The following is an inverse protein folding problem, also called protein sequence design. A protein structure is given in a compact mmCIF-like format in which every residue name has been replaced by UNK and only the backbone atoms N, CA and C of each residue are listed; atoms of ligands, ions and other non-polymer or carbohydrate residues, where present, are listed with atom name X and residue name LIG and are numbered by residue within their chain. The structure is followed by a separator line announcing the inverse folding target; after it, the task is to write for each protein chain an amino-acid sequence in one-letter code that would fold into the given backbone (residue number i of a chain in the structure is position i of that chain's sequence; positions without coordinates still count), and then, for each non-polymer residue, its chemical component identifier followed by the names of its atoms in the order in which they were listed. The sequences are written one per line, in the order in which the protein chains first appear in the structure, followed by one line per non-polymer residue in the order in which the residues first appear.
data_IF_575357359474
#
_entry.id   IF_575357359474
#
_cell.length_a   1.000
_cell.length_b   1.000
_cell.length_c   1.000
_cell.angle_alpha   90.00
_cell.angle_beta   90.00
_cell.angle_gamma   90.00
#
_symmetry.space_group_name_H-M   'P 1'
#
loop_
_entity.id
_entity.type
_entity.pdbx_description
1 polymer ?
#
# COMPACT_ATOMS: atom_id res chain seq x y z
N UNK A 1 29.88 11.48 -3.50
CA UNK A 1 29.12 10.68 -2.05
C UNK A 1 27.87 11.54 -1.75
N UNK A 2 26.62 10.48 -3.05
CA UNK A 2 25.36 11.12 -2.29
C UNK A 2 25.25 10.45 -0.61
N UNK A 3 24.60 11.00 0.32
CA UNK A 3 24.59 10.63 1.24
C UNK A 3 23.47 9.65 1.59
N UNK A 4 23.22 8.43 1.83
CA UNK A 4 22.62 7.62 1.60
C UNK A 4 21.67 7.62 2.69
N UNK A 5 20.19 7.50 2.43
CA UNK A 5 19.28 8.46 3.12
C UNK A 5 18.62 6.98 3.93
N UNK A 6 19.22 8.20 5.27
CA UNK A 6 18.88 7.12 6.85
C UNK A 6 17.18 7.03 7.12
N UNK A 7 16.82 6.05 6.19
CA UNK A 7 15.41 5.55 6.55
C UNK A 7 14.82 5.17 8.02
N UNK A 8 15.58 5.12 8.98
CA UNK A 8 15.74 4.68 10.15
C UNK A 8 15.42 5.82 10.85
N UNK A 9 16.29 7.22 10.51
CA UNK A 9 15.45 8.52 10.75
C UNK A 9 14.71 9.02 10.65
N UNK A 10 14.30 8.72 9.27
CA UNK A 10 12.58 9.56 8.09
C UNK A 10 11.30 8.62 9.70
N UNK A 11 11.70 7.43 9.45
CA UNK A 11 10.94 6.40 10.62
C UNK A 11 10.61 7.33 11.65
N UNK A 12 11.55 6.97 12.89
CA UNK A 12 11.92 7.82 13.83
C UNK A 12 10.75 9.45 13.62
N UNK A 13 11.28 9.90 12.59
CA UNK A 13 10.58 11.72 12.49
C UNK A 13 8.94 10.96 12.34
N UNK A 14 8.87 10.37 11.19
CA UNK A 14 7.36 10.12 11.04
C UNK A 14 6.63 9.94 12.06
N UNK A 15 6.75 8.52 12.57
CA UNK A 15 6.48 7.97 13.95
C UNK A 15 5.80 9.13 15.14
N UNK A 16 7.06 9.91 15.49
CA UNK A 16 6.53 10.95 16.33
C UNK A 16 5.95 12.35 16.31
N UNK A 17 5.74 12.45 14.67
CA UNK A 17 5.38 13.69 14.47
C UNK A 17 4.06 13.64 13.45
N UNK A 18 3.94 12.69 12.42
CA UNK A 18 2.36 12.61 12.15
C UNK A 18 1.52 12.60 12.78
N UNK A 19 0.23 13.25 12.26
CA UNK A 19 -0.82 13.72 12.91
C UNK A 19 -2.01 12.06 13.20
N UNK A 20 -1.67 11.32 12.04
CA UNK A 20 -2.67 9.70 11.71
C UNK A 20 -1.92 8.55 13.03
N UNK A 21 -0.72 8.85 13.37
CA UNK A 21 -0.06 8.18 15.23
C UNK A 21 -1.03 8.63 15.62
N UNK A 22 -1.90 7.17 16.23
CA UNK A 22 -2.47 7.65 17.60
C UNK A 22 -2.19 6.72 18.69
N UNK A 23 -1.47 5.84 18.15
CA UNK A 23 -0.92 4.43 19.30
C UNK A 23 0.49 5.18 19.69
N UNK A 24 1.09 4.61 21.19
CA UNK A 24 2.04 4.55 21.81
C UNK A 24 3.69 4.33 20.88
N UNK A 25 4.15 5.33 20.57
CA UNK A 25 5.83 5.08 19.72
C UNK A 25 6.89 4.54 20.70
N UNK A 26 7.06 3.20 21.09
CA UNK A 26 8.28 2.39 21.81
C UNK A 26 9.32 2.14 20.71
N UNK A 27 10.30 1.92 21.67
CA UNK A 27 11.78 1.75 21.15
C UNK A 27 11.11 -0.21 20.24
N UNK A 28 10.49 -1.06 20.94
CA UNK A 28 10.14 -1.94 20.07
C UNK A 28 8.98 -2.02 19.04
N UNK A 29 7.91 -0.43 18.96
CA UNK A 29 6.87 -0.50 17.85
C UNK A 29 8.31 -0.01 16.57
N UNK A 30 9.23 0.76 16.86
CA UNK A 30 10.20 1.06 15.68
C UNK A 30 11.33 -0.10 15.37
N UNK A 31 11.47 -0.86 16.42
CA UNK A 31 12.67 -1.66 15.75
C UNK A 31 11.72 -2.67 14.87
N UNK A 32 10.19 -3.36 15.45
CA UNK A 32 9.33 -3.71 14.64
C UNK A 32 9.28 -3.17 12.70
N UNK A 33 8.83 -2.39 13.19
CA UNK A 33 8.56 -1.30 11.86
C UNK A 33 9.73 -1.06 11.20
N UNK A 34 11.23 -0.90 11.73
CA UNK A 34 12.82 -0.66 10.58
C UNK A 34 12.74 -2.46 10.45
N UNK A 35 12.41 -3.54 11.09
CA UNK A 35 12.67 -4.91 10.55
C UNK A 35 11.68 -5.35 9.34
N UNK A 36 10.58 -4.43 9.44
CA UNK A 36 9.23 -5.05 8.45
C UNK A 36 9.77 -3.96 6.56
N UNK A 37 9.94 -2.83 7.78
CA UNK A 37 10.84 -1.70 6.26
C UNK A 37 12.08 -2.57 5.36
N UNK A 38 12.83 -3.02 6.28
CA UNK A 38 13.69 -3.92 5.58
C UNK A 38 13.57 -4.98 5.10
N UNK A 39 12.61 -5.41 5.04
CA UNK A 39 12.23 -7.14 4.66
C UNK A 39 10.64 -6.84 4.10
N UNK A 40 10.50 -5.62 2.98
CA UNK A 40 9.38 -5.56 1.92
C UNK A 40 8.49 -6.65 1.43
N UNK A 41 9.03 -8.09 1.24
CA UNK A 41 8.21 -9.87 1.34
C UNK A 41 7.43 -9.81 2.65
N UNK A 42 7.91 -9.24 3.52
CA UNK A 42 7.61 -9.78 4.77
C UNK A 42 6.41 -9.22 5.00
N UNK A 43 6.21 -7.79 4.79
CA UNK A 43 5.31 -6.52 5.05
C UNK A 43 4.31 -7.10 4.36
N UNK A 44 5.13 -7.14 2.92
CA UNK A 44 3.67 -7.75 1.77
C UNK A 44 2.77 -8.81 2.09
N UNK A 45 3.32 -10.00 2.62
CA UNK A 45 2.64 -11.65 3.29
C UNK A 45 1.75 -10.76 4.18
N UNK A 46 2.31 -10.07 5.21
CA UNK A 46 1.77 -9.93 6.26
C UNK A 46 0.42 -9.02 6.34
N UNK A 47 0.19 -8.33 5.25
CA UNK A 47 -1.01 -7.69 4.51
C UNK A 47 -1.88 -8.40 3.51
N UNK A 48 -1.33 -9.02 3.19
CA UNK A 48 -2.02 -10.38 2.15
C UNK A 48 -2.31 -11.03 3.44
N UNK A 49 -1.94 -11.65 4.54
CA UNK A 49 -2.73 -12.47 5.33
C UNK A 49 -4.27 -12.03 5.88
N UNK A 50 -3.87 -10.36 6.33
CA UNK A 50 -4.83 -9.90 6.83
C UNK A 50 -6.03 -9.82 5.36
N UNK A 51 -5.79 -8.98 4.22
CA UNK A 51 -6.76 -9.04 3.56
C UNK A 51 -7.25 -10.34 3.31
N UNK A 52 -7.20 -11.58 3.16
CA UNK A 52 -7.71 -13.01 3.43
C UNK A 52 -8.20 -13.58 3.91
N UNK A 53 -8.47 -12.03 5.46
CA UNK A 53 -8.76 -12.96 6.48
C UNK A 53 -8.43 -14.07 7.13
N UNK A 54 -6.92 -14.19 6.98
CA UNK A 54 -6.31 -14.97 7.71
C UNK A 54 -6.20 -15.08 9.30
N UNK A 55 -6.27 -16.05 10.29
CA UNK A 55 -6.10 -15.63 11.45
C UNK A 55 -4.82 -15.46 12.03
N UNK A 56 -3.89 -15.89 10.96
CA UNK A 56 -2.29 -15.77 11.80
C UNK A 56 -1.48 -15.81 10.25
N UNK A 57 -0.30 -15.17 10.88
CA UNK A 57 0.88 -15.23 9.82
C UNK A 57 2.22 -15.82 10.49
N UNK A 58 3.03 -16.52 9.78
CA UNK A 58 4.21 -16.55 10.74
C UNK A 58 5.27 -16.90 9.36
N UNK A 59 6.28 -15.92 10.19
CA UNK A 59 7.15 -16.31 9.04
C UNK A 59 8.63 -16.85 9.87
N UNK A 60 9.29 -17.76 9.35
CA UNK A 60 10.58 -18.48 10.25
C UNK A 60 11.70 -18.11 9.27
N UNK A 61 12.65 -16.94 9.70
CA UNK A 61 13.69 -16.57 9.10
C UNK A 61 15.01 -18.40 8.84
N UNK A 62 15.80 -18.01 7.81
CA UNK A 62 16.70 -19.20 8.07
C UNK A 62 17.63 -19.16 9.56
N UNK A 63 18.00 -17.74 9.99
CA UNK A 63 18.57 -17.18 10.38
C UNK A 63 18.03 -15.67 11.45
N UNK A 64 17.85 -15.71 12.33
CA UNK A 64 17.44 -15.01 13.57
C UNK A 64 15.69 -15.41 14.05
N UNK A 65 14.76 -14.79 14.69
CA UNK A 65 13.56 -14.63 15.13
C UNK A 65 12.25 -14.75 14.51
N UNK A 66 11.41 -15.79 14.68
CA UNK A 66 10.14 -15.98 13.75
C UNK A 66 9.48 -14.68 14.50
N UNK A 67 8.90 -14.10 13.58
CA UNK A 67 7.67 -13.52 13.17
C UNK A 67 6.42 -13.88 13.49
N UNK A 68 5.51 -13.86 14.53
CA UNK A 68 4.49 -14.42 14.43
C UNK A 68 3.14 -13.22 14.48
N UNK A 69 1.81 -13.13 13.92
CA UNK A 69 1.15 -11.97 14.00
C UNK A 69 -0.21 -12.78 13.89
N UNK A 70 -1.40 -12.31 14.96
CA UNK A 70 -2.26 -12.67 15.05
C UNK A 70 -3.43 -11.79 14.56
N UNK A 71 -4.23 -11.91 13.89
CA UNK A 71 -5.46 -11.06 13.70
C UNK A 71 -6.80 -11.74 14.26
N UNK A 72 -7.19 -10.84 15.07
CA UNK A 72 -8.38 -10.53 16.33
C UNK A 72 -9.62 -10.05 15.49
N UNK A 73 -10.47 -10.71 14.63
CA UNK A 73 -11.63 -9.80 14.05
C UNK A 73 -13.03 -9.93 14.48
N UNK A 74 -12.99 -10.31 15.65
CA UNK A 74 -13.76 -10.15 16.80
C UNK A 74 -14.47 -8.68 16.68
N UNK A 75 -15.35 -7.88 17.96
CA UNK A 75 -16.05 -6.93 18.11
C UNK A 75 -15.12 -5.48 18.34
N UNK A 76 -13.61 -6.12 18.97
CA UNK A 76 -12.77 -4.82 18.97
C UNK A 76 -11.76 -5.37 18.00
N UNK A 77 -11.56 -5.35 16.50
CA UNK A 77 -10.62 -5.58 15.72
C UNK A 77 -9.15 -5.46 15.68
N UNK A 78 -8.16 -6.30 15.99
CA UNK A 78 -6.89 -6.09 16.69
C UNK A 78 -5.34 -6.53 16.23
N UNK A 79 -4.79 -6.83 15.85
CA UNK A 79 -3.30 -7.33 15.34
C UNK A 79 -2.21 -7.54 16.68
N UNK A 80 -2.02 -8.70 16.80
CA UNK A 80 -0.86 -8.41 17.33
C UNK A 80 0.16 -9.17 17.11
N UNK A 81 1.62 -8.49 17.09
CA UNK A 81 3.09 -9.02 16.41
C UNK A 81 3.27 -9.70 17.39
N UNK A 82 4.10 -10.59 17.24
CA UNK A 82 5.19 -11.06 18.36
C UNK A 82 6.94 -12.03 17.90
N UNK A 83 7.84 -11.46 18.36
CA UNK A 83 8.98 -11.93 18.08
C UNK A 83 9.95 -11.50 19.27
N UNK A 84 10.41 -12.82 19.21
CA UNK A 84 11.52 -13.01 20.54
C UNK A 84 10.52 -12.76 22.04
N UNK A 85 10.80 -11.43 22.80
CA UNK A 85 9.63 -11.08 23.72
C UNK A 85 9.16 -9.97 23.53
N UNK A 86 9.36 -9.38 22.38
CA UNK A 86 8.33 -8.23 22.07
C UNK A 86 7.28 -8.86 21.68
N UNK A 87 5.93 -8.09 22.01
CA UNK A 87 4.41 -8.52 21.90
C UNK A 87 3.94 -6.91 22.10
N UNK A 88 3.32 -6.45 20.38
CA UNK A 88 2.94 -5.88 20.19
C UNK A 88 1.66 -5.78 19.72
N UNK A 89 0.37 -5.01 20.39
CA UNK A 89 -1.20 -4.91 19.89
C UNK A 89 -1.28 -3.67 19.08
N UNK A 90 -2.16 -4.11 18.05
CA UNK A 90 -2.55 -2.51 17.81
C UNK A 90 -4.18 -3.17 17.27
N UNK A 91 -4.52 -1.60 17.48
CA UNK A 91 -6.13 -1.84 17.22
C UNK A 91 -6.19 -2.04 15.66
N UNK A 92 -7.31 -2.31 14.81
CA UNK A 92 -6.71 -2.46 13.28
C UNK A 92 -6.70 -1.28 12.94
N UNK A 93 -7.37 0.03 12.91
CA UNK A 93 -6.96 1.30 12.46
C UNK A 93 -5.39 1.86 12.73
N UNK A 94 -5.12 1.67 13.92
CA UNK A 94 -3.42 2.08 14.29
C UNK A 94 -2.49 0.75 13.67
N UNK A 95 -2.63 -0.56 12.93
CA UNK A 95 -2.45 -1.44 11.91
C UNK A 95 -1.74 -0.72 10.97
N UNK A 96 -3.18 -0.84 10.35
CA UNK A 96 -3.24 0.00 8.83
C UNK A 96 -2.47 1.17 8.71
N UNK A 97 -2.51 2.06 9.91
CA UNK A 97 -1.40 3.61 9.68
C UNK A 97 0.31 2.96 9.84
N UNK A 98 0.31 1.91 10.64
CA UNK A 98 1.47 1.47 11.10
C UNK A 98 2.10 1.16 9.99
N UNK A 99 1.21 0.04 9.26
CA UNK A 99 1.72 -0.85 8.20
C UNK A 99 2.07 0.29 6.43
N UNK A 100 0.86 1.22 6.41
CA UNK A 100 0.96 2.30 5.29
C UNK A 100 2.25 3.28 5.72
N UNK A 101 2.48 3.38 6.54
CA UNK A 101 4.02 4.75 7.40
C UNK A 101 5.04 3.80 7.02
N UNK A 102 5.06 2.32 7.15
CA UNK A 102 6.35 1.02 6.65
C UNK A 102 6.09 1.50 5.20
N UNK A 103 5.37 1.10 4.60
CA UNK A 103 5.13 1.19 3.30
C UNK A 103 5.59 2.35 2.85
N UNK A 104 5.36 3.12 2.87
CA UNK A 104 5.51 4.85 2.45
C UNK A 104 7.01 5.21 2.18
N UNK A 105 7.72 4.71 3.90
CA UNK A 105 9.18 5.05 4.12
C UNK A 105 9.78 4.42 3.31
N UNK A 106 9.88 2.77 3.45
CA UNK A 106 10.78 1.94 3.15
C UNK A 106 10.47 1.20 1.25
N UNK A 107 9.18 1.29 0.86
CA UNK A 107 9.19 0.84 -0.46
C UNK A 107 9.79 1.30 -1.98
N UNK A 108 10.30 1.28 -2.56
CA UNK A 108 11.04 1.29 -3.27
C UNK A 108 9.95 2.26 -4.55
N UNK A 109 9.92 3.23 -4.94
CA UNK A 109 8.82 3.69 -6.10
C UNK A 109 9.29 3.49 -6.89
N UNK A 110 8.89 2.51 -8.28
CA UNK A 110 9.43 2.17 -9.34
C UNK A 110 9.27 3.07 -10.69
N UNK A 111 10.09 3.23 -11.03
CA UNK A 111 10.32 4.06 -12.79
C UNK A 111 9.09 3.48 -13.29
N UNK A 112 8.66 4.69 -14.11
CA UNK A 112 7.68 4.52 -15.60
C UNK A 112 8.34 3.79 -16.45
N UNK A 113 7.51 2.83 -17.08
CA UNK A 113 7.85 1.79 -17.59
C UNK A 113 8.38 0.51 -17.41
N UNK A 114 8.40 0.50 -15.64
CA UNK A 114 8.36 -0.79 -15.17
C UNK A 114 7.44 -1.65 -15.81
N UNK A 115 7.52 -2.60 -15.85
CA UNK A 115 6.88 -4.33 -15.86
C UNK A 115 6.74 -4.88 -15.01
N UNK A 116 5.43 -4.68 -14.32
CA UNK A 116 5.13 -5.44 -12.92
C UNK A 116 3.97 -7.24 -13.22
N UNK A 117 4.57 -8.16 -12.78
CA UNK A 117 3.47 -8.79 -12.61
C UNK A 117 2.66 -8.98 -11.02
N UNK A 118 0.90 -8.73 -11.29
CA UNK A 118 0.60 -8.70 -10.02
C UNK A 118 0.38 -9.94 -9.32
N UNK A 119 0.06 -9.71 -8.19
CA UNK A 119 -0.75 -10.93 -7.47
C UNK A 119 -2.05 -11.14 -7.53
N UNK A 120 -2.87 -12.08 -7.98
CA UNK A 120 -4.26 -12.19 -8.57
C UNK A 120 -4.69 -12.32 -7.28
N UNK A 121 -4.33 -12.82 -6.09
CA UNK A 121 -5.02 -13.14 -4.83
C UNK A 121 -4.77 -11.96 -4.09
N UNK A 122 -4.28 -10.85 -4.40
CA UNK A 122 -4.57 -9.29 -3.85
C UNK A 122 -5.27 -8.52 -4.75
N UNK A 123 -6.02 -8.78 -6.09
CA UNK A 123 -6.27 -7.94 -7.03
C UNK A 123 -8.07 -7.91 -7.12
N UNK A 124 -8.92 -6.69 -6.72
CA UNK A 124 -10.22 -6.46 -6.60
C UNK A 124 -11.03 -6.72 -8.13
N UNK A 125 -12.03 -7.75 -7.87
CA UNK A 125 -12.56 -8.02 -8.81
C UNK A 125 -12.79 -7.37 -10.37
N UNK A 126 -12.27 -5.70 -9.92
CA UNK A 126 -12.15 -4.81 -11.18
C UNK A 126 -11.21 -4.91 -12.39
N UNK A 127 -10.33 -5.21 -11.15
CA UNK A 127 -9.21 -5.71 -12.09
C UNK A 127 -8.75 -6.78 -12.78
N UNK A 128 -9.22 -7.71 -12.06
CA UNK A 128 -9.25 -8.98 -12.56
C UNK A 128 -10.51 -9.08 -13.71
N UNK A 129 -11.61 -8.77 -13.99
CA UNK A 129 -12.24 -8.30 -14.71
C UNK A 129 -11.53 -7.94 -15.93
N UNK A 130 -10.95 -6.83 -16.25
CA UNK A 130 -10.03 -5.62 -17.14
C UNK A 130 -9.32 -7.18 -17.58
N UNK A 131 -8.70 -7.58 -17.00
CA UNK A 131 -7.44 -8.60 -16.64
C UNK A 131 -8.12 -9.79 -18.07
N UNK A 132 -8.97 -10.27 -17.48
CA UNK A 132 -9.57 -11.53 -18.26
C UNK A 132 -9.95 -11.07 -19.76
N UNK A 133 -10.63 -9.68 -20.15
CA UNK A 133 -11.20 -9.13 -21.39
C UNK A 133 -10.09 -9.14 -21.79
N UNK A 134 -8.83 -8.81 -21.39
CA UNK A 134 -7.60 -8.64 -22.54
C UNK A 134 -7.29 -10.03 -22.85
N UNK A 135 -7.32 -11.00 -22.40
CA UNK A 135 -7.06 -12.26 -23.16
C UNK A 135 -5.25 -12.45 -22.59
N UNK A 136 -4.74 -11.67 -22.12
CA UNK A 136 -3.06 -11.63 -21.46
C UNK A 136 -2.88 -11.98 -19.98
N UNK A 137 -1.55 -12.13 -19.91
CA UNK A 137 -1.17 -12.39 -18.30
C UNK A 137 -1.28 -10.95 -17.31
N UNK A 138 -1.18 -11.54 -16.05
CA UNK A 138 -1.13 -10.46 -15.26
C UNK A 138 0.41 -9.26 -15.41
N UNK A 139 0.73 -9.06 -16.56
CA UNK A 139 1.39 -8.06 -16.79
C UNK A 139 1.20 -6.75 -17.21
N UNK A 140 1.35 -5.71 -16.47
CA UNK A 140 1.04 -4.19 -16.27
C UNK A 140 2.24 -3.34 -16.56
N UNK A 141 2.15 -2.74 -17.45
CA UNK A 141 3.38 -1.13 -17.55
C UNK A 141 2.72 -0.44 -16.29
N UNK A 142 3.86 0.30 -15.69
CA UNK A 142 3.74 1.18 -15.16
C UNK A 142 3.85 2.57 -16.18
N UNK A 143 2.61 3.52 -16.31
CA UNK A 143 2.74 4.46 -16.80
C UNK A 143 2.89 6.03 -15.61
N UNK A 144 2.52 5.75 -14.76
CA UNK A 144 2.66 7.08 -13.71
C UNK A 144 2.62 6.59 -12.51
N UNK A 145 2.83 7.28 -11.25
CA UNK A 145 3.00 7.18 -9.81
C UNK A 145 2.62 8.18 -9.07
N UNK A 146 2.42 7.44 -7.60
CA UNK A 146 2.17 8.73 -7.16
C UNK A 146 0.84 9.42 -6.74
N UNK A 147 -0.40 9.40 -7.59
CA UNK A 147 -1.26 10.10 -8.38
C UNK A 147 -2.44 10.31 -6.97
N UNK A 148 -2.38 11.63 -6.09
CA UNK A 148 -3.39 11.77 -4.80
C UNK A 148 -4.66 11.59 -5.55
N UNK A 149 -5.47 11.26 -4.40
CA UNK A 149 -7.03 11.37 -4.85
C UNK A 149 -7.61 12.73 -4.80
N UNK A 150 -8.73 13.30 -5.28
CA UNK A 150 -9.31 14.62 -4.96
C UNK A 150 -10.06 14.70 -3.76
N UNK A 151 -10.56 15.88 -3.05
CA UNK A 151 -10.74 15.97 -2.49
C UNK A 151 -12.11 15.65 -1.86
N UNK A 152 -13.07 15.04 -0.68
CA UNK A 152 -12.57 15.32 0.35
C UNK A 152 -11.47 14.18 0.68
N UNK A 153 -10.77 13.28 0.01
CA UNK A 153 -10.05 11.87 -0.28
C UNK A 153 -8.25 12.31 -0.11
N UNK A 154 -8.21 13.21 -0.22
CA UNK A 154 -6.54 13.99 -0.48
C UNK A 154 -5.64 13.42 0.39
N UNK A 155 -5.76 12.73 1.65
CA UNK A 155 -5.29 11.93 2.41
C UNK A 155 -4.31 10.48 2.13
N UNK A 156 -4.93 10.26 0.76
CA UNK A 156 -4.95 9.17 -0.07
C UNK A 156 -4.42 8.96 -1.28
N UNK A 157 -3.26 7.92 -1.50
CA UNK A 157 -2.51 7.93 -2.93
C UNK A 157 -2.64 6.78 -3.46
N UNK A 158 -2.62 6.70 -5.01
CA UNK A 158 -2.51 5.47 -5.58
C UNK A 158 -1.04 5.54 -6.19
N UNK A 159 -0.93 4.42 -5.61
CA UNK A 159 0.50 4.26 -5.76
C UNK A 159 0.94 4.19 -7.68
N UNK A 160 0.18 3.54 -8.22
CA UNK A 160 0.28 3.41 -9.43
C UNK A 160 -1.00 3.66 -10.81
N UNK A 161 -0.62 3.99 -11.84
CA UNK A 161 -1.68 4.08 -12.72
C UNK A 161 -0.75 3.15 -13.95
N UNK A 162 -1.18 1.97 -14.63
CA UNK A 162 -0.58 1.18 -15.14
C UNK A 162 -2.06 0.56 -16.36
N UNK A 163 -0.88 0.23 -17.09
CA UNK A 163 -1.89 -0.51 -18.33
C UNK A 163 -1.28 -2.32 -18.45
N UNK A 164 -2.44 -2.44 -19.17
CA UNK A 164 -2.20 -4.07 -19.81
C UNK A 164 -0.58 -4.05 -20.99
N UNK A 165 -0.07 -5.22 -20.34
CA UNK A 165 1.15 -5.04 -21.06
C UNK A 165 1.42 -6.70 -21.69
N UNK A 166 1.60 -6.72 -23.18
CA UNK A 166 2.11 -5.45 -24.43
C UNK A 166 1.08 -4.30 -24.59
N UNK A 167 -0.25 -4.70 -24.36
CA UNK A 167 -1.46 -3.74 -24.58
C UNK A 167 -1.48 -1.97 -25.34
N UNK A 168 -0.55 -1.62 -23.69
CA UNK A 168 -0.79 -0.53 -23.46
C UNK A 168 -1.89 0.36 -23.18
N UNK A 169 -1.92 1.76 -23.91
CA UNK A 169 -2.94 2.34 -23.97
C UNK A 169 -3.94 2.23 -25.11
N UNK A 170 -4.81 1.86 -24.95
CA UNK A 170 -5.34 2.22 -26.53
C UNK A 170 -6.96 3.52 -26.38
N UNK A 171 -7.67 3.68 -27.82
CA UNK A 171 -8.73 4.77 -27.33
C UNK A 171 -9.78 3.90 -26.63
N UNK A 172 -10.42 4.33 -25.19
CA UNK A 172 -11.20 3.72 -24.79
C UNK A 172 -11.02 3.41 -23.56
N UNK A 173 -9.21 2.56 -23.93
CA UNK A 173 -8.93 1.97 -22.05
C UNK A 173 -8.82 2.95 -20.81
N UNK A 174 -9.20 2.42 -20.14
CA UNK A 174 -9.04 3.47 -18.43
C UNK A 174 -7.43 2.55 -17.92
N UNK A 175 -6.84 3.50 -17.34
CA UNK A 175 -5.41 3.25 -16.46
C UNK A 175 -6.43 2.00 -15.42
N UNK A 176 -5.37 1.30 -14.82
CA UNK A 176 -5.69 0.25 -13.37
C UNK A 176 -4.75 1.11 -12.30
N UNK A 177 -5.62 1.21 -11.26
CA UNK A 177 -5.30 1.99 -10.44
C UNK A 177 -4.26 0.57 -9.07
N UNK A 178 -3.23 0.57 -9.13
CA UNK A 178 -2.40 -0.21 -8.55
C UNK A 178 -2.18 -0.13 -7.54
N UNK A 179 -1.53 -1.19 -6.11
CA UNK A 179 -0.49 -0.62 -5.04
C UNK A 179 0.37 -1.34 -4.79
N UNK A 180 1.65 -0.98 -4.36
CA UNK A 180 2.18 -1.41 -4.03
C UNK A 180 2.53 -3.24 -3.49
N UNK A 181 1.51 -3.07 -2.77
CA UNK A 181 0.91 -4.13 -1.93
C UNK A 181 0.10 -5.65 -3.25
N UNK A 182 -0.55 -4.70 -3.93
CA UNK A 182 -0.78 -5.71 -5.66
C UNK A 182 0.65 -6.48 -6.27
N UNK A 183 1.28 -5.71 -6.56
CA UNK A 183 2.85 -6.43 -7.05
C UNK A 183 3.67 -7.60 -6.07
N UNK A 184 3.60 -8.54 -7.33
CA UNK A 184 4.07 -9.71 -7.29
C UNK A 184 5.44 -9.50 -7.05
N UNK A 185 5.60 -9.30 -8.61
CA UNK A 185 7.64 -9.29 -8.18
C UNK A 185 7.44 -7.96 -9.90
N UNK A 186 8.82 -7.27 -9.69
CA UNK A 186 9.56 -6.72 -10.81
C UNK A 186 9.51 -7.62 -11.93
N UNK A 187 9.08 -7.47 -13.63
CA UNK A 187 9.59 -8.38 -14.67
C UNK A 187 10.88 -7.59 -15.27
N UNK A 188 10.31 -6.39 -15.24
CA UNK A 188 11.25 -5.69 -15.88
C UNK A 188 11.43 -4.10 -15.03
N UNK A 189 12.73 -3.93 -15.15
CA UNK A 189 12.36 -2.63 -14.21
C UNK A 189 12.94 -1.46 -15.45
N UNK A 190 12.05 -0.31 -15.23
CA UNK A 190 11.74 0.53 -16.32
C UNK A 190 13.28 1.42 -16.18
N UNK A 191 13.30 2.59 -17.22
CA UNK A 191 14.55 3.25 -17.76
C UNK A 191 15.19 3.66 -16.16
N UNK A 192 16.10 3.35 -15.43
CA UNK A 192 16.95 3.65 -13.90
C UNK A 192 17.53 5.02 -15.14
N UNK A 193 17.25 5.85 -14.32
CA UNK A 193 17.84 7.38 -14.52
C UNK A 193 18.32 8.35 -13.51
N UNK A 194 19.71 8.85 -13.05
CA UNK A 194 19.38 9.66 -11.57
C UNK A 194 18.46 10.93 -11.55
N UNK A 195 18.35 11.28 -12.70
CA UNK A 195 17.08 12.33 -12.43
C UNK A 195 15.74 11.67 -11.94
N UNK A 196 15.12 10.81 -11.85
CA UNK A 196 14.10 9.50 -11.83
C UNK A 196 14.37 9.16 -10.77
N UNK A 197 15.50 8.62 -10.09
CA UNK A 197 15.78 8.41 -8.84
C UNK A 197 15.63 9.57 -7.77
N UNK A 198 16.09 10.59 -8.26
CA UNK A 198 16.35 12.08 -7.14
C UNK A 198 14.87 12.56 -7.26
N UNK A 199 14.27 12.55 -8.37
CA UNK A 199 12.21 12.88 -8.51
C UNK A 199 11.94 11.84 -7.45
N UNK A 200 12.08 10.80 -7.54
CA UNK A 200 11.51 9.62 -6.64
C UNK A 200 11.13 9.98 -5.41
N UNK A 201 12.88 10.19 -4.70
CA UNK A 201 13.06 10.43 -3.31
C UNK A 201 12.79 11.52 -3.05
N UNK A 202 13.53 12.78 -3.62
CA UNK A 202 12.78 13.83 -3.19
C UNK A 202 11.62 15.07 -3.50
N UNK A 203 11.26 14.71 -4.14
CA UNK A 203 9.64 15.02 -4.76
C UNK A 203 8.35 14.16 -4.57
N UNK A 204 8.73 12.73 -4.73
CA UNK A 204 7.32 11.81 -4.95
C UNK A 204 7.09 11.72 -3.23
N UNK A 205 8.43 10.65 -2.65
CA UNK A 205 8.36 10.48 -1.48
C UNK A 205 8.28 11.50 -0.18
N UNK A 206 9.18 12.75 -0.47
CA UNK A 206 8.92 13.79 0.59
C UNK A 206 7.77 14.10 0.39
N UNK A 207 6.78 14.58 -0.63
CA UNK A 207 5.88 15.19 -0.89
C UNK A 207 4.73 14.02 -0.13
N UNK A 208 4.70 13.14 -0.06
CA UNK A 208 3.65 11.94 0.24
C UNK A 208 3.89 12.00 1.55
N UNK A 209 5.35 12.14 2.23
CA UNK A 209 5.43 11.91 3.70
C UNK A 209 5.24 13.30 4.06
N UNK A 210 5.41 14.79 3.64
CA UNK A 210 5.36 15.95 4.18
C UNK A 210 3.65 16.03 4.26
N UNK A 211 2.44 15.53 3.52
CA UNK A 211 0.99 15.73 3.18
C UNK A 211 0.77 14.61 4.35
N UNK A 212 1.24 13.37 4.93
CA UNK A 212 0.86 12.70 5.76
C UNK A 212 0.20 11.66 4.89
N UNK A 213 0.73 11.37 3.56
CA UNK A 213 -0.15 10.91 2.90
C UNK A 213 -0.66 9.21 2.53
N UNK A 214 -1.05 8.32 2.56
CA UNK A 214 -1.36 7.10 2.96
C UNK A 214 -1.71 6.31 1.64
N UNK A 215 -1.01 5.43 1.21
CA UNK A 215 -1.89 4.02 -0.76
C UNK A 215 -2.85 3.85 0.18
N UNK A 216 -3.79 4.05 -1.05
CA UNK A 216 -5.33 3.38 -0.88
C UNK A 216 -5.52 2.20 -0.76
N UNK A 217 -4.17 1.10 -0.54
CA UNK A 217 -3.93 -0.28 -0.14
C UNK A 217 -4.67 -0.12 1.56
N UNK A 218 -3.90 0.59 2.23
CA UNK A 218 -4.32 0.97 3.71
C UNK A 218 -5.68 2.12 3.74
N UNK A 219 -6.70 2.29 2.75
CA UNK A 219 -7.77 2.79 2.99
C UNK A 219 -8.78 1.83 3.50
N UNK A 220 -9.10 2.63 5.08
CA UNK A 220 -10.19 1.57 5.88
C UNK A 220 -11.39 1.54 4.63
N UNK A 221 -12.14 0.12 5.01
CA UNK A 221 -13.38 -0.17 4.37
C UNK A 221 -14.47 0.98 4.29
N UNK A 222 -14.55 1.46 5.66
CA UNK A 222 -15.52 3.12 5.68
C UNK A 222 -15.45 3.88 4.72
N UNK A 223 -13.93 4.20 4.09
CA UNK A 223 -13.47 5.64 3.94
C UNK A 223 -13.73 5.23 2.18
N UNK A 224 -13.69 4.05 2.09
CA UNK A 224 -13.58 3.29 0.89
C UNK A 224 -15.05 3.37 -0.24
N UNK A 225 -15.81 2.78 0.63
CA UNK A 225 -17.27 2.97 0.28
C UNK A 225 -17.54 4.45 0.32
N UNK A 226 -16.98 5.00 0.90
CA UNK A 226 -17.61 6.69 0.65
C UNK A 226 -17.24 7.45 -0.59
N UNK A 227 -15.85 7.36 -0.71
CA UNK A 227 -14.98 7.29 -2.02
C UNK A 227 -15.91 6.65 -3.25
N UNK A 228 -16.14 5.47 -3.48
CA UNK A 228 -16.96 4.83 -4.37
C UNK A 228 -18.25 5.44 -4.21
N UNK A 229 -18.53 5.61 -3.29
CA UNK A 229 -20.48 6.79 -3.18
C UNK A 229 -20.16 8.02 -4.02
N UNK A 230 -18.68 8.69 -3.83
CA UNK A 230 -18.34 10.02 -4.36
C UNK A 230 -18.06 9.87 -5.33
N UNK A 231 -17.55 9.29 -5.72
CA UNK A 231 -16.96 8.71 -7.53
C UNK A 231 -18.22 8.32 -8.45
N UNK A 232 -19.25 7.41 -7.84
CA UNK A 232 -20.19 6.85 -8.85
C UNK A 232 -20.96 8.15 -9.11
N UNK A 233 -21.31 9.31 -7.55
CA UNK A 233 -22.33 10.55 -7.99
C UNK A 233 -21.87 11.27 -8.96
N UNK A 234 -20.21 11.37 -9.06
CA UNK A 234 -19.64 12.37 -9.96
C UNK A 234 -19.37 12.24 -11.71
N UNK A 235 -19.75 10.57 -11.58
CA UNK A 235 -19.79 9.91 -13.09
C UNK A 235 -20.73 9.45 -13.42
N UNK A 236 -22.00 9.33 -12.63
CA UNK A 236 -23.18 8.88 -13.48
C UNK A 236 -24.24 9.93 -12.81
N UNK A 237 -23.85 10.80 -11.94
CA UNK A 237 -25.30 11.62 -11.18
C UNK A 237 -26.09 10.68 -10.64
N UNK A 238 -26.03 9.59 -10.30
CA UNK A 238 -26.64 8.29 -9.10
C UNK A 238 -26.14 8.81 -7.97
N UNK A 239 -27.38 8.98 -6.72
CA UNK A 239 -27.33 8.83 -5.84
C UNK A 239 -26.93 7.61 -5.02
N UNK A 240 -26.58 6.82 -4.92
CA UNK A 240 -26.31 4.95 -4.76
C UNK A 240 -26.68 4.81 -3.15
N UNK A 241 -28.02 5.39 -2.77
CA UNK A 241 -28.86 4.73 -1.58
C UNK A 241 -30.04 5.51 -0.96
N UNK A 242 -30.87 5.88 -2.13
CA UNK A 242 -32.55 6.41 -1.16
C UNK A 242 -32.98 5.73 -1.03
N UNK A 243 -32.61 4.30 -1.21
CA UNK A 243 -34.18 3.16 -1.46
C UNK A 243 -33.33 1.74 -0.14
N UNK A 244 -33.39 2.30 0.94
CA UNK A 244 -34.06 1.49 2.03
C UNK A 244 -33.94 1.72 3.11
N UNK A 245 -34.52 2.69 3.59
CA UNK A 245 -35.16 2.16 5.11
C UNK A 245 -36.55 2.90 5.14
N UNK A 246 -37.68 2.10 4.82
CA UNK A 246 -39.34 1.92 5.20
C UNK A 246 -39.39 0.96 5.90
#
# INVERSE_FOLDING_TARGET
MEQEVDKSKILYSIFHNDSQISFEVTDEVLLIANFLGNHPQILRSIYKAYRKLDSEFTYKPKIGATIHVEFDYGKERSVTFSRQQIKLRFLEADFLIFMAKIDAIYTEILPVGSIVELDEEMLPAAIKNQLEYSGVSELVVITGRKLPLQAPFDKYIVDYYAYVWPIGQLPATRPMFISNMMIKRVVHQGLSHPLDETFSLDVLRATQLAKEQISTAYMPSKDGLAYYKHYAKDLFGIDLLEKEVK
#
